data_IF_134018948646
#
_entry.id   IF_134018948646
#
_cell.length_a   1.000
_cell.length_b   1.000
_cell.length_c   1.000
_cell.angle_alpha   90.00
_cell.angle_beta   90.00
_cell.angle_gamma   90.00
#
_symmetry.space_group_name_H-M   'P 1'
#
loop_
_entity.id
_entity.type
_entity.pdbx_description
1 polymer ?
#
# COMPACT_ATOMS: atom_id res chain seq x y z
N UNK A 1 4.77 -3.35 -21.81
CA UNK A 1 4.27 -1.59 -21.80
C UNK A 1 4.86 -1.64 -20.45
N UNK A 2 5.83 -0.49 -20.17
CA UNK A 2 6.10 -0.45 -18.84
C UNK A 2 5.49 0.21 -17.96
N UNK A 3 5.44 -0.50 -17.09
CA UNK A 3 4.76 -0.44 -15.49
C UNK A 3 5.41 0.85 -15.23
N UNK A 4 4.72 2.03 -14.69
CA UNK A 4 4.98 3.29 -14.23
C UNK A 4 5.75 2.92 -13.36
N UNK A 5 7.10 3.79 -12.91
CA UNK A 5 7.56 3.50 -11.46
C UNK A 5 6.61 4.11 -10.40
N UNK A 6 7.26 3.22 -9.81
CA UNK A 6 6.60 3.43 -8.36
C UNK A 6 6.76 4.73 -7.29
N UNK A 7 6.42 5.71 -7.01
CA UNK A 7 6.04 7.08 -6.83
C UNK A 7 6.58 6.85 -5.65
N UNK A 8 7.80 7.05 -4.94
CA UNK A 8 8.37 6.91 -3.64
C UNK A 8 7.51 8.19 -3.07
N UNK A 9 6.25 8.08 -2.17
CA UNK A 9 5.17 8.80 -1.52
C UNK A 9 5.44 8.62 0.13
N UNK A 10 5.97 9.51 0.27
CA UNK A 10 5.58 9.30 2.06
C UNK A 10 4.74 10.12 2.75
N UNK A 11 3.64 8.66 2.53
CA UNK A 11 2.50 8.24 3.15
C UNK A 11 2.22 7.86 4.70
N UNK A 12 1.79 8.91 5.73
CA UNK A 12 1.38 8.10 6.81
C UNK A 12 0.38 7.30 6.98
N UNK A 13 0.49 6.36 7.51
CA UNK A 13 -0.14 5.13 7.84
C UNK A 13 -0.81 5.29 9.46
N UNK A 14 -1.94 4.72 10.03
CA UNK A 14 -2.25 4.48 11.05
C UNK A 14 -1.23 3.61 11.74
N UNK A 15 -0.59 3.49 13.34
CA UNK A 15 0.16 3.15 13.78
C UNK A 15 -0.29 1.42 13.66
N UNK A 16 -1.78 1.18 14.07
CA UNK A 16 -1.82 -0.23 13.42
C UNK A 16 -1.68 -0.90 12.58
N UNK A 17 -2.36 0.06 11.36
CA UNK A 17 -1.92 -0.43 9.85
C UNK A 17 -0.22 -1.22 9.38
N UNK A 18 0.43 -0.05 9.91
CA UNK A 18 1.68 0.04 9.92
C UNK A 18 2.56 -1.27 10.41
N UNK A 19 1.84 -1.78 11.56
CA UNK A 19 2.44 -2.70 12.68
C UNK A 19 1.77 -4.13 12.23
N UNK A 20 0.62 -3.93 12.00
CA UNK A 20 0.34 -5.62 10.54
C UNK A 20 1.17 -5.46 9.94
N UNK A 21 1.24 -5.05 8.62
CA UNK A 21 1.69 -4.97 7.57
C UNK A 21 3.31 -5.13 7.84
N UNK A 22 4.43 -4.41 9.18
CA UNK A 22 5.45 -4.91 8.96
C UNK A 22 5.25 -6.40 9.64
N UNK A 23 4.87 -6.95 10.56
CA UNK A 23 4.20 -8.11 11.37
C UNK A 23 4.75 -9.28 10.15
N UNK A 24 4.11 -9.00 8.39
CA UNK A 24 4.25 -9.84 7.51
C UNK A 24 5.53 -10.28 7.26
N UNK A 25 6.62 -9.81 7.33
CA UNK A 25 8.13 -9.64 6.74
C UNK A 25 8.32 -8.62 5.98
N UNK A 26 9.02 -9.03 4.98
CA UNK A 26 10.07 -8.64 4.01
C UNK A 26 8.78 -8.21 3.06
N UNK A 27 9.09 -7.73 2.13
CA UNK A 27 7.88 -6.85 1.36
C UNK A 27 6.57 -6.53 1.14
N UNK A 28 6.17 -6.22 2.53
CA UNK A 28 5.19 -5.33 3.32
C UNK A 28 4.92 -4.29 2.62
N UNK A 29 5.93 -3.87 2.13
CA UNK A 29 5.43 -2.10 1.09
C UNK A 29 4.92 -2.57 0.06
N UNK A 30 4.93 -4.04 -0.56
CA UNK A 30 4.23 -4.14 -1.94
C UNK A 30 2.76 -4.66 -1.48
N UNK A 31 2.66 -5.99 -0.17
CA UNK A 31 1.20 -6.07 0.18
C UNK A 31 0.42 -4.95 0.64
N UNK A 32 0.76 -3.83 0.97
CA UNK A 32 0.46 -2.50 1.43
C UNK A 32 -0.28 -2.01 0.14
N UNK A 33 0.77 -1.52 -0.73
CA UNK A 33 0.33 -1.24 -2.53
C UNK A 33 -0.63 -1.73 -3.00
N UNK A 34 -0.54 -3.30 -2.64
CA UNK A 34 -1.56 -4.41 -3.15
C UNK A 34 -2.96 -3.88 -2.88
N UNK A 35 -2.76 -3.92 -1.28
CA UNK A 35 -4.17 -3.94 -0.51
C UNK A 35 -4.71 -2.49 -0.81
N UNK A 36 -3.81 -1.53 -1.22
CA UNK A 36 -4.34 -0.11 -1.49
C UNK A 36 -4.94 -0.15 -2.92
N UNK A 37 -4.78 -0.81 -3.93
CA UNK A 37 -4.96 -0.84 -4.81
C UNK A 37 -5.97 -1.60 -4.91
N UNK A 38 -6.20 -2.80 -4.44
CA UNK A 38 -7.63 -3.39 -4.21
C UNK A 38 -9.28 -2.54 -3.55
N UNK A 39 -8.31 -2.09 -2.69
CA UNK A 39 -9.19 -1.00 -2.06
C UNK A 39 -9.64 0.19 -2.59
N UNK A 40 -8.75 0.88 -3.89
CA UNK A 40 -8.90 2.02 -4.72
C UNK A 40 -10.29 1.46 -5.64
N UNK A 41 -10.05 0.00 -6.22
CA UNK A 41 -11.30 -0.82 -6.90
C UNK A 41 -12.50 -0.89 -6.87
N UNK A 42 -12.98 -0.40 -5.44
CA UNK A 42 -14.43 -0.80 -4.42
C UNK A 42 -14.47 -0.09 -3.90
N UNK A 43 -13.95 1.34 -3.61
CA UNK A 43 -13.91 2.83 -3.80
C UNK A 43 -13.06 3.80 -4.63
N UNK A 44 -14.21 4.47 -4.90
CA UNK A 44 -13.41 5.62 -5.64
C UNK A 44 -13.46 6.76 -5.46
N UNK A 45 -12.24 7.12 -4.80
CA UNK A 45 -12.27 8.52 -4.41
C UNK A 45 -12.44 10.01 -4.71
N UNK A 46 -13.78 10.07 -3.77
CA UNK A 46 -14.54 11.44 -4.64
C UNK A 46 -14.01 12.58 -4.31
#
# INVERSE_FOLDING_TARGET
>A
MKAAPKVPTTLRLSPDVSAAFRATGDGWQTRIDAALKDRLRTHSPI
#
